data_IF_785462447575
#
_entry.id   IF_785462447575
#
_cell.length_a   1.000
_cell.length_b   1.000
_cell.length_c   1.000
_cell.angle_alpha   90.00
_cell.angle_beta   90.00
_cell.angle_gamma   90.00
#
_symmetry.space_group_name_H-M   'P 1'
#
loop_
_entity.id
_entity.type
_entity.pdbx_description
1 polymer ?
#
# COMPACT_ATOMS: atom_id res chain seq x y z
N UNK A 1 -6.57 22.87 -22.02
CA UNK A 1 -6.75 21.89 -21.17
C UNK A 1 -7.56 22.03 -19.66
N UNK A 2 -7.29 23.25 -18.83
CA UNK A 2 -7.76 23.82 -17.53
C UNK A 2 -9.63 23.55 -18.20
N UNK A 3 -10.00 24.09 -19.64
CA UNK A 3 -11.44 23.61 -18.92
C UNK A 3 -12.07 22.86 -19.25
N UNK A 4 -11.27 21.20 -19.69
CA UNK A 4 -11.88 20.17 -19.57
C UNK A 4 -12.04 19.50 -17.69
N UNK A 5 -11.26 20.18 -17.21
CA UNK A 5 -10.88 20.23 -15.64
C UNK A 5 -12.35 20.85 -14.55
N UNK A 6 -12.42 22.25 -15.25
CA UNK A 6 -13.65 22.35 -14.53
C UNK A 6 -14.95 21.48 -15.46
N UNK A 7 -14.88 20.81 -15.95
CA UNK A 7 -16.75 19.98 -16.07
C UNK A 7 -16.91 19.18 -15.59
N UNK A 8 -18.12 18.65 -14.87
CA UNK A 8 -18.46 17.65 -14.23
C UNK A 8 -17.96 16.18 -14.93
N UNK A 9 -17.83 16.41 -15.68
CA UNK A 9 -17.25 14.91 -16.17
C UNK A 9 -15.86 14.55 -16.40
N UNK A 10 -14.59 15.71 -16.13
CA UNK A 10 -13.79 15.63 -15.61
C UNK A 10 -13.30 15.60 -13.80
N UNK A 11 -13.93 16.18 -13.39
CA UNK A 11 -14.50 15.89 -11.66
C UNK A 11 -14.83 14.39 -11.80
N UNK A 12 -15.56 13.82 -12.05
CA UNK A 12 -15.90 12.52 -12.22
C UNK A 12 -14.93 11.33 -12.67
N UNK A 13 -14.28 11.54 -13.39
CA UNK A 13 -12.79 10.84 -13.84
C UNK A 13 -11.66 11.05 -13.15
N UNK A 14 -11.66 11.87 -12.76
CA UNK A 14 -10.80 11.98 -11.39
C UNK A 14 -11.17 11.51 -10.21
N UNK A 15 -12.53 11.71 -10.05
CA UNK A 15 -13.08 10.52 -9.01
C UNK A 15 -12.99 9.40 -9.13
N UNK A 16 -13.24 8.84 -9.97
CA UNK A 16 -13.31 7.27 -10.90
C UNK A 16 -12.15 7.22 -10.52
N UNK A 17 -10.96 7.59 -11.04
CA UNK A 17 -9.57 7.11 -11.10
C UNK A 17 -9.14 6.63 -9.69
N UNK A 18 -9.51 7.97 -8.34
CA UNK A 18 -9.04 7.63 -6.90
C UNK A 18 -9.90 6.64 -6.39
N UNK A 19 -11.07 6.51 -6.29
CA UNK A 19 -11.80 5.34 -5.91
C UNK A 19 -11.17 4.36 -6.62
N UNK A 20 -11.19 4.02 -7.59
CA UNK A 20 -10.83 2.77 -8.19
C UNK A 20 -9.35 2.73 -7.74
N UNK A 21 -8.33 3.51 -7.71
CA UNK A 21 -6.98 3.45 -6.86
C UNK A 21 -7.26 2.85 -5.59
N UNK A 22 -8.01 3.45 -4.50
CA UNK A 22 -8.85 2.95 -3.43
C UNK A 22 -9.27 1.46 -3.55
N UNK A 23 -10.29 1.47 -3.99
CA UNK A 23 -10.58 0.36 -4.42
C UNK A 23 -9.69 -0.74 -5.01
N UNK A 24 -8.67 -1.20 -5.24
CA UNK A 24 -7.91 -1.70 -6.24
C UNK A 24 -6.89 -2.17 -4.78
N UNK A 25 -6.33 -1.00 -4.37
CA UNK A 25 -5.63 -0.74 -3.07
C UNK A 25 -6.75 -2.07 -1.89
N UNK A 26 -7.88 -1.52 -1.61
CA UNK A 26 -8.81 -2.75 -0.69
C UNK A 26 -8.93 -3.41 -1.09
N UNK A 27 -8.80 -4.21 -2.20
CA UNK A 27 -9.25 -5.87 -2.99
C UNK A 27 -7.90 -6.01 -2.55
N UNK A 28 -6.51 -5.97 -3.09
CA UNK A 28 -5.36 -6.37 -2.86
C UNK A 28 -5.26 -6.91 -1.46
N UNK A 29 -5.50 -5.90 -0.57
CA UNK A 29 -5.57 -6.05 0.98
C UNK A 29 -6.83 -7.50 1.08
N UNK A 30 -7.74 -7.40 0.67
CA UNK A 30 -8.77 -8.18 0.68
C UNK A 30 -8.90 -9.74 -0.22
N UNK A 31 -8.59 -9.92 -1.10
CA UNK A 31 -8.56 -11.26 -2.03
C UNK A 31 -7.51 -12.04 -2.39
N UNK A 32 -5.98 -11.73 -2.19
CA UNK A 32 -5.20 -12.38 -2.54
C UNK A 32 -4.66 -13.26 -1.00
N UNK A 33 -4.94 -14.25 -0.68
CA UNK A 33 -3.66 -14.48 0.70
C UNK A 33 -2.53 -14.69 0.22
N UNK A 34 -1.58 -14.54 -0.59
CA UNK A 34 -0.90 -14.10 -1.03
C UNK A 34 0.08 -12.77 -0.93
N UNK A 35 -0.89 -11.71 -1.86
CA UNK A 35 -1.01 -10.54 -1.89
C UNK A 35 -1.51 -9.67 -0.77
N UNK A 36 -2.67 -9.91 -0.14
CA UNK A 36 -3.18 -9.40 1.14
C UNK A 36 -2.35 -9.83 2.18
N UNK A 37 -1.34 -10.76 2.26
CA UNK A 37 -0.67 -11.16 3.42
C UNK A 37 0.43 -10.12 3.03
N UNK A 38 0.93 -9.52 1.78
CA UNK A 38 2.14 -8.54 0.95
C UNK A 38 1.62 -7.40 1.35
N UNK A 39 0.58 -6.71 1.51
CA UNK A 39 -0.07 -5.34 1.15
C UNK A 39 -0.79 -5.69 2.86
N UNK A 40 -1.36 -5.97 3.23
CA UNK A 40 -1.94 -5.95 5.05
C UNK A 40 -0.62 -6.40 5.27
N UNK A 41 0.53 -6.94 5.11
CA UNK A 41 1.49 -6.84 6.55
C UNK A 41 2.40 -5.50 5.94
N UNK A 42 2.40 -5.06 4.42
CA UNK A 42 3.12 -4.46 3.88
C UNK A 42 3.05 -2.75 3.95
N UNK A 43 1.56 -2.71 3.67
CA UNK A 43 0.94 -1.44 3.67
C UNK A 43 0.36 -0.63 4.65
N UNK A 44 -0.41 -1.56 5.40
CA UNK A 44 -1.31 -1.16 6.15
C UNK A 44 -1.56 -1.71 7.68
N UNK A 45 -0.35 -2.86 8.36
CA UNK A 45 0.38 -2.61 9.19
C UNK A 45 1.71 -2.18 9.57
N UNK A 46 1.98 -0.98 8.69
CA UNK A 46 2.81 -0.45 9.02
C UNK A 46 3.63 0.72 9.69
N UNK A 47 2.25 1.39 9.97
CA UNK A 47 2.17 2.05 11.44
C UNK A 47 2.98 2.25 12.47
N UNK A 48 3.01 0.94 12.77
CA UNK A 48 3.31 0.52 14.15
C UNK A 48 3.97 -1.13 14.18
N UNK A 49 4.01 -1.33 13.51
CA UNK A 49 4.46 -3.22 14.04
C UNK A 49 5.15 -3.87 12.93
N UNK A 50 7.13 -3.52 13.76
CA UNK A 50 7.92 -4.67 13.34
C UNK A 50 7.79 -5.87 12.46
N UNK A 51 7.48 -6.45 11.97
CA UNK A 51 8.07 -7.81 11.61
C UNK A 51 9.20 -8.53 10.77
N UNK A 52 9.73 -8.65 12.36
CA UNK A 52 11.24 -9.55 11.58
C UNK A 52 10.12 -11.17 11.29
N UNK A 53 10.45 -12.02 10.08
CA UNK A 53 10.29 -13.18 10.04
C UNK A 53 11.42 -13.99 10.49
N UNK A 54 10.89 -14.64 11.59
CA UNK A 54 12.09 -15.59 12.30
C UNK A 54 11.94 -17.07 11.14
N UNK A 55 13.05 -16.97 10.15
CA UNK A 55 13.07 -18.11 9.53
C UNK A 55 13.62 -19.61 9.51
N UNK A 56 14.69 -19.91 10.62
CA UNK A 56 14.73 -20.92 10.81
C UNK A 56 15.69 -20.84 12.09
N UNK A 57 15.77 -21.68 13.07
CA UNK A 57 16.96 -21.73 14.27
C UNK A 57 17.57 -23.40 14.02
N UNK A 58 19.08 -23.77 14.54
CA UNK A 58 19.47 -24.25 14.86
C UNK A 58 20.33 -24.11 16.58
N UNK A 59 20.33 -25.36 16.91
CA UNK A 59 21.86 -25.28 17.89
C UNK A 59 22.80 -26.38 17.79
N UNK A 60 24.19 -25.83 18.04
CA UNK A 60 24.78 -26.19 17.95
C UNK A 60 25.65 -26.73 19.32
N UNK A 61 25.44 -28.16 19.51
CA UNK A 61 25.62 -29.01 21.04
C UNK A 61 27.28 -29.52 21.03
N UNK A 62 28.13 -28.79 21.85
CA UNK A 62 29.52 -29.18 22.56
C UNK A 62 29.57 -30.58 23.19
N UNK A 63 30.17 -31.48 22.80
CA UNK A 63 30.11 -32.70 24.00
C UNK A 63 31.49 -32.57 24.29
N UNK A 64 31.86 -33.22 25.32
CA UNK A 64 33.53 -33.71 25.98
C UNK A 64 34.37 -34.21 24.70
N UNK A 65 35.23 -34.39 24.34
CA UNK A 65 36.02 -34.12 23.17
C UNK A 65 36.41 -33.00 22.52
N UNK A 66 35.30 -31.79 22.43
CA UNK A 66 35.58 -30.93 21.46
C UNK A 66 34.58 -30.92 20.38
N UNK A 67 33.86 -32.16 19.38
CA UNK A 67 33.25 -31.79 18.53
C UNK A 67 31.72 -31.32 18.61
N UNK A 68 31.29 -31.10 17.26
CA UNK A 68 30.06 -29.73 17.44
C UNK A 68 29.24 -30.97 16.55
N UNK A 69 27.72 -30.92 17.40
CA UNK A 69 26.42 -31.89 16.42
C UNK A 69 25.66 -30.80 16.59
N UNK A 70 25.21 -30.76 15.09
CA UNK A 70 24.51 -29.69 14.48
C UNK A 70 22.48 -30.39 15.25
N UNK A 71 21.94 -29.80 15.95
CA UNK A 71 20.47 -29.82 15.99
C UNK A 71 19.65 -28.80 15.94
N UNK A 72 18.51 -29.71 15.31
CA UNK A 72 16.72 -28.70 14.59
C UNK A 72 16.24 -28.21 15.92
N UNK A 73 16.15 -26.87 16.24
CA UNK A 73 15.82 -26.27 17.33
C UNK A 73 13.84 -26.51 17.02
N UNK A 74 13.38 -26.84 15.76
CA UNK A 74 12.32 -26.94 15.29
C UNK A 74 11.70 -28.49 16.10
N UNK A 75 12.45 -29.80 15.77
CA UNK A 75 12.60 -30.60 16.53
C UNK A 75 11.67 -30.88 18.11
N UNK A 76 11.31 -31.90 18.51
CA UNK A 76 10.83 -31.99 19.30
C UNK A 76 11.39 -31.32 21.20
N UNK A 77 10.76 -31.40 22.01
CA UNK A 77 11.69 -31.15 23.15
C UNK A 77 12.27 -32.51 23.87
N UNK A 78 11.93 -33.76 23.37
CA UNK A 78 12.26 -34.83 23.61
C UNK A 78 13.48 -35.87 22.94
N UNK A 79 13.46 -34.89 21.87
CA UNK A 79 14.81 -35.05 20.84
C UNK A 79 15.40 -34.65 21.25
N UNK A 80 15.37 -33.59 21.93
CA UNK A 80 16.74 -32.40 22.25
C UNK A 80 17.15 -32.80 23.71
N UNK A 81 16.21 -33.48 24.52
CA UNK A 81 16.10 -34.04 25.85
C UNK A 81 17.60 -35.47 25.64
N UNK A 82 16.60 -36.19 24.56
CA UNK A 82 17.52 -37.34 24.29
C UNK A 82 18.78 -37.57 23.55
N UNK A 83 19.24 -36.18 22.38
CA UNK A 83 20.60 -35.86 22.68
C UNK A 83 21.51 -35.37 23.31
N UNK A 84 20.53 -34.51 24.26
CA UNK A 84 21.59 -34.02 26.11
C UNK A 84 21.46 -34.87 26.94
N UNK A 85 21.54 -35.88 27.01
CA UNK A 85 21.46 -37.30 28.19
C UNK A 85 23.42 -37.35 28.05
N UNK A 86 24.22 -36.65 27.19
CA UNK A 86 25.46 -36.19 28.34
C UNK A 86 25.43 -34.99 28.73
N UNK A 87 25.66 -34.34 29.81
CA UNK A 87 25.80 -33.01 29.71
C UNK A 87 27.01 -32.06 28.88
N UNK A 88 26.04 -31.58 28.26
CA UNK A 88 26.91 -30.62 27.11
C UNK A 88 28.14 -29.63 27.62
N UNK A 89 28.82 -29.43 26.95
CA UNK A 89 29.75 -28.76 27.37
C UNK A 89 29.78 -27.15 27.35
N UNK A 90 28.88 -26.96 25.89
CA UNK A 90 28.22 -25.73 25.77
C UNK A 90 27.50 -26.01 24.56
N UNK A 91 26.44 -25.03 24.46
CA UNK A 91 25.23 -24.84 23.70
C UNK A 91 25.21 -23.70 23.09
N UNK A 92 25.08 -24.01 21.41
CA UNK A 92 25.12 -22.34 20.95
C UNK A 92 24.27 -22.73 20.32
N UNK A 93 22.93 -21.63 20.55
CA UNK A 93 21.76 -21.80 19.78
C UNK A 93 21.74 -20.37 18.12
N UNK A 94 21.64 -20.23 17.24
CA UNK A 94 21.75 -20.10 16.08
C UNK A 94 20.17 -19.84 15.49
N UNK A 95 19.92 -18.62 15.00
CA UNK A 95 18.52 -17.92 14.62
C UNK A 95 18.36 -17.07 13.09
N UNK A 96 18.37 -17.00 12.54
CA UNK A 96 18.04 -16.42 10.98
C UNK A 96 16.60 -15.66 11.12
N UNK A 97 16.89 -14.23 11.67
CA UNK A 97 15.74 -13.29 11.30
C UNK A 97 15.94 -12.88 10.01
N UNK A 98 14.72 -12.37 9.00
CA UNK A 98 14.88 -11.63 8.21
C UNK A 98 13.70 -10.60 8.56
N UNK A 99 14.14 -9.18 8.17
CA UNK A 99 12.89 -8.02 8.79
C UNK A 99 12.95 -7.07 6.99
N UNK A 100 11.58 -6.97 6.74
CA UNK A 100 11.86 -5.87 5.97
C UNK A 100 10.45 -5.02 6.32
N UNK A 101 11.18 -3.53 6.16
CA UNK A 101 10.13 -2.35 6.38
C UNK A 101 9.89 -1.52 4.95
N UNK A 102 8.61 -1.43 5.24
CA UNK A 102 8.60 -0.39 3.47
C UNK A 102 8.01 1.10 4.21
N UNK A 103 7.93 2.26 3.58
CA UNK A 103 8.00 3.31 4.40
C UNK A 103 7.06 4.55 3.15
N UNK A 104 6.24 4.95 3.22
CA UNK A 104 5.43 5.86 2.05
C UNK A 104 4.10 6.67 2.85
N UNK A 105 3.31 7.32 2.00
CA UNK A 105 1.91 7.31 1.76
C UNK A 105 1.00 7.02 1.52
N UNK A 106 1.03 7.07 0.44
CA UNK A 106 0.00 6.27 -0.42
C UNK A 106 0.61 5.08 -0.95
N UNK A 107 1.45 4.87 -1.32
CA UNK A 107 2.53 4.02 -2.10
C UNK A 107 3.81 3.99 -1.39
N UNK A 108 4.65 2.81 -1.34
CA UNK A 108 6.02 2.57 -0.58
C UNK A 108 7.32 3.10 -1.79
N UNK A 109 7.90 4.30 -0.84
CA UNK A 109 8.98 4.91 -1.37
C UNK A 109 10.47 4.87 -0.82
N UNK A 110 10.53 3.76 0.10
CA UNK A 110 11.73 3.25 0.55
C UNK A 110 11.51 1.73 1.30
N UNK A 111 12.51 0.90 0.71
CA UNK A 111 12.50 -0.22 1.17
C UNK A 111 13.93 -0.92 2.01
N UNK A 112 13.61 -1.06 3.35
CA UNK A 112 14.72 -1.21 4.63
C UNK A 112 14.20 -3.14 4.76
N UNK A 113 15.79 -3.66 3.92
CA UNK A 113 15.96 -5.08 4.13
C UNK A 113 16.32 -5.17 5.52
N UNK A 114 16.28 -5.78 6.44
CA UNK A 114 17.42 -6.34 7.33
C UNK A 114 17.67 -7.96 7.26
N UNK A 115 18.48 -8.39 7.13
CA UNK A 115 18.77 -9.58 7.99
C UNK A 115 19.98 -9.99 9.28
N UNK A 116 19.88 -10.53 10.54
CA UNK A 116 20.66 -10.81 11.24
C UNK A 116 20.31 -12.47 11.25
N UNK A 117 21.89 -12.61 11.75
CA UNK A 117 22.29 -14.10 12.21
C UNK A 117 22.49 -13.60 13.95
N UNK A 118 21.63 -14.10 14.65
CA UNK A 118 21.95 -14.25 15.97
C UNK A 118 22.42 -15.78 16.67
N UNK A 119 23.38 -14.89 17.03
CA UNK A 119 24.50 -16.63 17.67
C UNK A 119 24.04 -15.87 18.96
N UNK A 120 24.03 -16.64 19.73
CA UNK A 120 23.89 -17.07 21.55
C UNK A 120 24.42 -18.03 21.82
N UNK A 121 25.24 -18.13 23.27
CA UNK A 121 24.96 -19.08 24.09
C UNK A 121 23.78 -19.04 25.25
N UNK A 122 23.18 -20.37 25.26
CA UNK A 122 21.75 -21.03 25.61
C UNK A 122 22.68 -20.85 27.28
N UNK A 123 23.53 -21.16 27.75
CA UNK A 123 24.02 -21.73 29.33
C UNK A 123 24.25 -19.96 29.92
N UNK A 124 25.19 -19.47 29.81
CA UNK A 124 25.70 -18.48 30.57
C UNK A 124 25.71 -16.96 29.63
N UNK A 125 24.80 -17.15 28.58
CA UNK A 125 25.02 -15.75 27.99
C UNK A 125 26.56 -15.05 27.36
N UNK A 126 27.11 -16.11 27.67
CA UNK A 126 28.84 -15.47 27.52
C UNK A 126 28.95 -15.41 25.37
N UNK A 127 29.58 -14.14 25.30
CA UNK A 127 29.78 -14.05 24.23
C UNK A 127 30.38 -15.06 22.94
N UNK A 128 29.48 -15.89 22.06
CA UNK A 128 30.44 -17.07 21.39
C UNK A 128 31.65 -16.93 20.86
N UNK A 129 32.79 -17.83 20.60
CA UNK A 129 34.16 -17.70 19.99
C UNK A 129 33.69 -17.20 18.77
N UNK A 130 34.61 -16.58 18.14
CA UNK A 130 34.52 -15.99 16.10
C UNK A 130 34.52 -17.25 15.16
N UNK A 131 35.14 -18.05 15.75
CA UNK A 131 34.78 -19.60 15.38
C UNK A 131 34.05 -20.29 15.27
N UNK A 132 33.28 -20.65 16.44
CA UNK A 132 32.16 -20.83 16.70
C UNK A 132 30.58 -20.48 16.17
N UNK A 133 30.84 -19.07 15.96
CA UNK A 133 29.89 -18.34 15.12
C UNK A 133 30.18 -18.75 13.49
N UNK A 134 30.99 -18.57 13.25
CA UNK A 134 31.62 -19.40 11.58
C UNK A 134 30.95 -20.25 11.52
N UNK A 135 30.87 -21.37 12.67
CA UNK A 135 30.97 -22.95 12.09
C UNK A 135 29.43 -23.15 12.34
N UNK A 136 28.77 -22.05 13.06
CA UNK A 136 27.39 -21.73 13.55
C UNK A 136 26.21 -21.41 11.59
N UNK A 137 27.19 -20.16 11.64
CA UNK A 137 26.52 -19.53 9.91
C UNK A 137 27.14 -20.47 9.00
N UNK A 138 27.69 -21.68 9.08
CA UNK A 138 27.69 -22.62 8.38
C UNK A 138 27.25 -23.42 8.24
N UNK A 139 26.83 -24.32 9.27
CA UNK A 139 26.17 -25.31 9.50
C UNK A 139 24.03 -24.82 9.12
N UNK A 140 24.15 -23.61 9.80
CA UNK A 140 23.19 -23.10 9.03
C UNK A 140 22.88 -23.09 7.71
N UNK A 141 23.67 -22.22 6.97
CA UNK A 141 23.92 -22.19 5.41
C UNK A 141 23.65 -23.55 4.90
N UNK A 142 23.98 -24.22 5.34
CA UNK A 142 23.72 -26.00 4.87
C UNK A 142 22.93 -26.25 4.67
N UNK A 143 22.25 -26.20 6.07
CA UNK A 143 20.77 -27.14 6.04
C UNK A 143 19.60 -26.27 5.50
N UNK A 144 20.14 -24.68 5.00
CA UNK A 144 18.52 -24.14 4.10
C UNK A 144 19.61 -24.61 2.66
N UNK A 145 20.37 -24.76 2.39
CA UNK A 145 20.88 -25.77 1.34
C UNK A 145 19.79 -26.61 1.07
N UNK A 146 20.06 -27.84 2.28
CA UNK A 146 19.37 -29.02 2.30
C UNK A 146 17.79 -28.95 2.32
N UNK A 147 17.35 -27.49 2.73
CA UNK A 147 15.93 -27.38 2.48
C UNK A 147 15.42 -26.66 1.59
N UNK A 148 16.63 -26.60 0.06
CA UNK A 148 16.12 -26.06 -1.36
C UNK A 148 16.00 -24.24 -1.36
N UNK A 149 16.54 -24.02 -0.25
CA UNK A 149 16.47 -22.26 0.67
C UNK A 149 17.96 -21.46 0.19
N UNK A 150 18.46 -21.79 -0.94
CA UNK A 150 19.84 -21.32 -1.65
C UNK A 150 19.81 -20.12 -1.09
N UNK A 151 18.23 -18.47 -1.68
CA UNK A 151 19.01 -17.56 -1.02
C UNK A 151 19.36 -16.99 -0.11
N UNK A 152 18.58 -17.93 0.55
CA UNK A 152 19.01 -17.70 2.83
C UNK A 152 20.16 -18.37 2.84
N UNK A 153 21.06 -19.44 2.08
CA UNK A 153 22.49 -20.35 2.38
C UNK A 153 23.19 -18.69 2.32
N UNK A 154 22.99 -17.97 1.04
CA UNK A 154 24.08 -17.11 0.58
C UNK A 154 24.17 -15.86 1.00
N UNK A 155 22.51 -15.36 1.57
CA UNK A 155 22.57 -14.19 2.98
C UNK A 155 23.06 -14.34 4.04
N UNK A 156 22.99 -15.71 4.42
CA UNK A 156 23.54 -16.35 5.65
C UNK A 156 25.27 -16.04 5.90
N UNK A 157 25.65 -16.32 4.72
CA UNK A 157 27.06 -16.56 4.67
C UNK A 157 27.55 -15.13 4.37
N UNK A 158 26.78 -14.40 3.93
CA UNK A 158 27.46 -12.61 3.51
C UNK A 158 27.14 -11.99 4.71
N UNK A 159 26.56 -12.25 5.53
CA UNK A 159 26.39 -12.11 7.18
C UNK A 159 25.50 -10.83 7.09
N UNK A 160 25.46 -10.25 8.46
CA UNK A 160 24.32 -9.40 8.44
C UNK A 160 23.97 -8.02 7.50
N UNK A 161 23.30 -7.75 6.98
CA UNK A 161 22.97 -6.91 6.35
C UNK A 161 21.63 -5.86 6.55
N UNK A 162 22.19 -4.42 6.52
CA UNK A 162 20.79 -3.70 6.49
C UNK A 162 20.92 -3.00 5.31
N UNK A 163 19.74 -3.11 4.05
CA UNK A 163 20.16 -2.63 2.99
C UNK A 163 18.63 -1.83 2.57
N UNK A 164 18.99 -0.62 2.13
CA UNK A 164 18.05 0.19 1.81
C UNK A 164 17.98 0.59 0.57
N UNK A 165 17.03 0.66 -0.14
CA UNK A 165 16.26 0.69 -1.80
C UNK A 165 15.16 1.45 -1.48
N UNK A 166 15.37 2.50 -2.36
CA UNK A 166 14.30 4.02 -3.13
C UNK A 166 13.41 3.05 -4.34
N UNK A 167 12.20 2.85 -4.05
CA UNK A 167 11.19 2.66 -4.44
C UNK A 167 10.72 3.57 -5.52
N UNK A 168 11.21 4.09 -6.39
CA UNK A 168 10.91 5.43 -7.37
C UNK A 168 9.74 5.56 -7.90
N UNK A 169 9.32 4.28 -8.38
CA UNK A 169 7.65 4.47 -8.59
C UNK A 169 6.74 4.96 -7.54
N UNK A 170 6.48 4.74 -5.96
CA UNK A 170 6.16 5.36 -4.65
C UNK A 170 5.95 6.85 -4.83
N UNK A 171 6.81 7.84 -4.91
CA UNK A 171 6.47 9.21 -4.92
C UNK A 171 6.16 9.70 -6.01
N UNK A 172 6.47 9.15 -6.97
CA UNK A 172 5.63 9.45 -8.47
C UNK A 172 4.01 8.99 -8.93
N UNK A 173 4.01 8.08 -8.21
CA UNK A 173 2.06 7.57 -7.59
C UNK A 173 1.78 8.54 -6.66
N UNK A 174 2.53 8.83 -5.60
CA UNK A 174 1.82 9.92 -4.75
C UNK A 174 1.82 11.33 -4.84
N UNK A 175 2.93 11.76 -5.71
CA UNK A 175 2.38 13.44 -6.61
C UNK A 175 1.47 12.85 -7.71
N UNK A 176 1.16 11.60 -8.63
CA UNK A 176 0.24 11.90 -9.36
C UNK A 176 -1.36 12.07 -8.42
N UNK A 177 -1.76 11.33 -7.32
CA UNK A 177 -2.88 11.35 -6.01
C UNK A 177 -2.74 12.56 -5.71
N UNK A 178 -2.45 13.23 -5.51
CA UNK A 178 -1.81 14.65 -4.49
C UNK A 178 -2.53 15.53 -5.84
N UNK A 179 -2.15 15.55 -6.83
CA UNK A 179 -2.23 16.23 -7.77
C UNK A 179 -3.74 16.34 -8.56
N UNK A 180 -4.33 14.87 -8.70
CA UNK A 180 -5.76 14.47 -8.75
C UNK A 180 -6.60 14.77 -7.45
N UNK A 181 -6.23 14.72 -6.37
CA UNK A 181 -6.98 15.33 -5.30
C UNK A 181 -7.30 16.85 -5.15
N UNK A 182 -5.98 17.57 -5.57
CA UNK A 182 -6.30 18.74 -5.56
C UNK A 182 -7.09 19.88 -7.00
N UNK A 183 -7.03 18.52 -8.07
CA UNK A 183 -7.59 18.80 -9.06
C UNK A 183 -9.09 18.95 -8.93
N UNK A 184 -9.75 17.59 -8.39
CA UNK A 184 -11.26 17.28 -7.47
C UNK A 184 -11.05 18.43 -6.71
N UNK A 185 -10.86 19.06 -5.70
CA UNK A 185 -11.32 20.06 -4.72
C UNK A 185 -11.43 21.07 -5.42
N UNK A 186 -10.42 21.47 -6.27
CA UNK A 186 -10.64 22.70 -7.36
C UNK A 186 -11.65 22.77 -7.73
N UNK A 187 -12.54 21.51 -8.03
CA UNK A 187 -13.36 21.18 -9.40
C UNK A 187 -15.12 21.13 -8.62
N UNK A 188 -14.73 20.12 -7.57
CA UNK A 188 -15.95 20.36 -6.71
C UNK A 188 -16.81 21.91 -6.86
N UNK A 189 -16.38 22.78 -6.02
CA UNK A 189 -16.78 23.92 -5.72
C UNK A 189 -18.07 24.59 -7.03
N UNK A 190 -17.32 24.00 -8.27
CA UNK A 190 -18.10 24.64 -9.37
C UNK A 190 -19.14 23.70 -9.79
N UNK A 191 -19.02 22.75 -9.15
CA UNK A 191 -20.55 21.79 -9.76
C UNK A 191 -21.99 22.78 -9.78
N UNK A 192 -22.27 22.85 -8.53
CA UNK A 192 -23.41 23.36 -8.19
C UNK A 192 -23.93 24.65 -8.96
N UNK A 193 -22.97 25.42 -9.86
CA UNK A 193 -23.30 26.41 -10.59
C UNK A 193 -23.02 25.64 -11.74
N UNK A 194 -22.54 24.71 -12.26
CA UNK A 194 -23.13 23.78 -13.82
C UNK A 194 -24.62 23.09 -14.09
N UNK A 195 -24.38 22.94 -12.62
CA UNK A 195 -26.07 21.95 -12.42
C UNK A 195 -27.29 23.20 -12.61
N UNK A 196 -26.85 24.37 -12.00
CA UNK A 196 -27.96 25.18 -12.47
C UNK A 196 -28.28 26.04 -13.64
N UNK A 197 -27.16 26.16 -14.00
CA UNK A 197 -26.82 26.50 -15.90
C UNK A 197 -27.62 25.43 -16.41
N UNK A 198 -27.33 23.99 -16.44
CA UNK A 198 -27.72 22.98 -16.91
C UNK A 198 -29.40 22.98 -16.82
N UNK A 199 -29.79 22.96 -15.83
CA UNK A 199 -31.47 23.38 -15.23
C UNK A 199 -32.19 24.30 -15.74
N UNK A 200 -31.58 25.50 -15.76
CA UNK A 200 -32.10 26.64 -16.17
C UNK A 200 -32.21 26.22 -17.88
N UNK A 201 -31.22 26.04 -18.54
CA UNK A 201 -31.28 25.66 -20.32
C UNK A 201 -32.43 24.52 -20.59
N UNK A 202 -32.42 23.85 -19.63
CA UNK A 202 -33.16 22.41 -19.78
C UNK A 202 -34.83 22.66 -19.90
N UNK A 203 -34.96 24.19 -18.91
CA UNK A 203 -36.24 24.83 -18.06
C UNK A 203 -36.71 25.39 -19.89
N UNK A 204 -35.61 26.35 -19.84
CA UNK A 204 -35.67 27.11 -21.43
C UNK A 204 -36.04 26.43 -22.50
N UNK A 205 -35.40 25.37 -22.81
CA UNK A 205 -35.91 24.67 -23.86
C UNK A 205 -37.09 23.84 -23.61
N UNK A 206 -37.61 23.61 -22.55
CA UNK A 206 -39.25 23.30 -22.89
C UNK A 206 -39.85 23.92 -23.07
N UNK A 207 -39.85 25.73 -22.93
CA UNK A 207 -40.36 26.96 -22.82
C UNK A 207 -41.36 26.99 -21.66
N UNK A 208 -40.35 26.68 -20.39
CA UNK A 208 -40.73 26.73 -19.00
C UNK A 208 -39.97 27.93 -18.48
N UNK A 209 -40.52 28.64 -17.55
CA UNK A 209 -39.56 29.72 -16.46
C UNK A 209 -38.52 28.89 -15.53
N UNK A 210 -37.63 29.13 -15.31
CA UNK A 210 -36.84 28.29 -14.55
C UNK A 210 -36.66 29.00 -13.04
N UNK A 211 -37.57 29.87 -12.74
CA UNK A 211 -37.80 30.37 -11.50
C UNK A 211 -39.32 29.57 -11.19
N UNK A 212 -40.21 29.95 -12.09
CA UNK A 212 -41.31 29.83 -11.07
C UNK A 212 -42.16 29.03 -12.08
N UNK A 213 -41.81 28.29 -13.30
CA UNK A 213 -42.32 27.09 -14.02
C UNK A 213 -43.32 27.52 -14.71
N UNK A 214 -43.69 28.86 -15.09
CA UNK A 214 -44.90 29.75 -15.48
C UNK A 214 -44.66 28.89 -17.35
N UNK A 215 -45.40 28.57 -18.07
CA UNK A 215 -45.31 28.39 -19.76
C UNK A 215 -45.02 29.90 -20.27
N UNK A 216 -43.35 30.30 -20.57
CA UNK A 216 -43.29 31.08 -21.45
C UNK A 216 -43.36 30.91 -23.14
N UNK A 217 -43.76 29.89 -23.53
CA UNK A 217 -43.25 29.65 -25.35
C UNK A 217 -44.25 30.60 -25.96
N UNK A 218 -45.00 31.17 -25.18
CA UNK A 218 -45.73 32.33 -26.04
C UNK A 218 -45.81 33.45 -25.57
N UNK A 219 -44.68 33.89 -24.76
CA UNK A 219 -44.15 34.91 -24.29
C UNK A 219 -43.44 36.03 -25.74
N UNK A 220 -43.86 36.98 -26.17
CA UNK A 220 -42.74 37.55 -26.99
C UNK A 220 -41.50 37.88 -26.52
N UNK A 221 -41.04 37.59 -27.67
CA UNK A 221 -39.12 38.78 -27.27
C UNK A 221 -39.21 40.29 -27.62
N UNK A 222 -38.70 40.80 -26.25
CA UNK A 222 -38.50 42.03 -26.36
C UNK A 222 -36.75 42.59 -26.25
N UNK A 223 -36.35 43.04 -27.46
CA UNK A 223 -35.04 43.34 -27.55
C UNK A 223 -34.08 42.50 -27.50
N UNK A 224 -34.53 41.43 -27.58
CA UNK A 224 -33.64 40.08 -27.31
C UNK A 224 -33.59 39.74 -26.12
N UNK A 225 -34.37 39.79 -25.42
CA UNK A 225 -34.77 38.51 -23.98
C UNK A 225 -35.84 38.34 -24.36
N UNK A 226 -36.16 37.09 -23.67
CA UNK A 226 -37.66 37.50 -22.71
C UNK A 226 -37.45 37.43 -21.67
N UNK A 227 -39.12 37.92 -21.34
CA UNK A 227 -38.76 38.24 -19.83
C UNK A 227 -40.34 37.14 -19.44
N UNK A 228 -39.97 36.67 -18.08
CA UNK A 228 -41.46 35.99 -17.16
C UNK A 228 -42.57 36.96 -16.85
N UNK A 229 -43.75 36.77 -17.44
CA UNK A 229 -44.71 37.92 -17.19
C UNK A 229 -44.69 37.37 -15.48
N UNK A 230 -45.14 36.30 -15.18
CA UNK A 230 -45.60 36.29 -13.47
C UNK A 230 -44.34 36.95 -12.91
N UNK A 231 -43.14 36.34 -12.80
CA UNK A 231 -41.44 36.65 -12.19
C UNK A 231 -41.35 37.61 -12.50
N UNK A 232 -41.18 37.90 -13.93
CA UNK A 232 -40.12 39.13 -13.83
C UNK A 232 -38.97 38.83 -14.17
N UNK A 233 -38.49 37.95 -13.79
CA UNK A 233 -37.24 36.99 -14.79
C UNK A 233 -36.87 37.29 -16.11
N UNK A 234 -35.43 37.46 -16.33
CA UNK A 234 -35.52 37.71 -18.23
C UNK A 234 -34.07 36.65 -18.11
N UNK A 235 -34.33 36.40 -19.33
CA UNK A 235 -32.74 35.54 -19.80
C UNK A 235 -32.63 35.80 -21.97
N UNK A 236 -31.38 35.75 -22.07
CA UNK A 236 -31.55 36.16 -23.43
C UNK A 236 -32.18 35.25 -24.07
N UNK A 237 -32.47 35.85 -25.77
CA UNK A 237 -33.37 35.13 -26.33
C UNK A 237 -32.53 33.98 -27.15
N UNK A 238 -31.54 34.21 -27.49
CA UNK A 238 -30.46 33.06 -27.69
C UNK A 238 -30.62 31.93 -26.77
N UNK A 239 -30.75 32.04 -25.71
CA UNK A 239 -30.58 30.55 -24.73
C UNK A 239 -32.25 29.88 -24.46
N UNK A 240 -32.84 30.53 -25.53
CA UNK A 240 -34.42 30.04 -25.16
C UNK A 240 -34.91 30.00 -26.59
N UNK A 241 -34.75 28.02 -26.55
CA UNK A 241 -35.85 27.27 -27.62
C UNK A 241 -35.33 27.35 -29.19
N UNK A 242 -34.82 26.23 -29.76
CA UNK A 242 -34.23 25.82 -31.04
C UNK A 242 -36.10 25.90 -31.66
N UNK A 243 -35.93 26.95 -32.40
CA UNK A 243 -37.21 27.03 -33.76
C UNK A 243 -37.94 25.78 -34.11
N UNK A 244 -39.10 25.39 -33.35
CA UNK A 244 -39.77 24.36 -33.79
C UNK A 244 -40.02 24.21 -35.22
N UNK A 245 -39.29 23.59 -36.40
CA UNK A 245 -39.96 23.33 -37.31
C UNK A 245 -41.08 22.36 -37.25
#
# INVERSE_FOLDING_TARGET
MWRILRTPWGCAAMAAVLITDLLILGWLVRFDTRVSAWVTRHVYRDFSGRRGEFVDSIQLVRREGGGFSVIDASQSADELATLSQGAPERVVSVSYWRGAWWVGAWAPWWKREVSTVLVAELADGAEPEPREVSLARRALSDRMRTRERVNFAEEIEAGDYNRRSFVWWGPVHDAVMGLLVVGLLACVPSMPGWWRRRGVKARLARGVCPACLYDISRTPESGGLTRCPECGRAWAADASIPARR
#
